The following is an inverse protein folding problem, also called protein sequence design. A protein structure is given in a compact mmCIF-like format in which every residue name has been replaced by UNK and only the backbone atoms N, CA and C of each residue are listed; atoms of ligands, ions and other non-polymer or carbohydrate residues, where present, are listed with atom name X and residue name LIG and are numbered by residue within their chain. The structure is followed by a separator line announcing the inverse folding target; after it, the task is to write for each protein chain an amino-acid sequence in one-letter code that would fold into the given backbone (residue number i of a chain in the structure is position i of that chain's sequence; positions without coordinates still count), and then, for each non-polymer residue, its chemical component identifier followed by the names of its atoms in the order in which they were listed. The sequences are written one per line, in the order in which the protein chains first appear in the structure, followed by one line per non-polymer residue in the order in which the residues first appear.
data_IF_644697145633
#
_entry.id   IF_644697145633
#
_cell.length_a   1.000
_cell.length_b   1.000
_cell.length_c   1.000
_cell.angle_alpha   90.00
_cell.angle_beta   90.00
_cell.angle_gamma   90.00
#
_symmetry.space_group_name_H-M   'P 1'
#
loop_
_entity.id
_entity.type
_entity.pdbx_description
1 polymer ?
#
# COMPACT_ATOMS: atom_id res chain seq x y z
N UNK A 1 8.20 14.43 0.78
CA UNK A 1 8.96 13.70 1.71
C UNK A 1 7.98 12.21 1.86
N UNK A 2 9.57 11.13 1.74
CA UNK A 2 9.06 9.56 1.74
C UNK A 2 8.59 9.62 3.23
N UNK A 3 7.57 8.62 3.27
CA UNK A 3 6.86 8.41 4.36
C UNK A 3 7.09 7.01 5.00
N UNK A 4 7.18 6.32 5.79
CA UNK A 4 7.56 4.94 6.34
C UNK A 4 6.48 4.30 7.14
N UNK A 5 6.06 3.23 6.75
CA UNK A 5 5.52 2.52 7.37
C UNK A 5 5.41 0.96 7.91
N UNK A 6 5.52 0.77 8.82
CA UNK A 6 5.37 -0.59 8.72
C UNK A 6 4.60 -1.76 8.92
N UNK A 7 4.46 -2.53 8.03
CA UNK A 7 3.23 -3.62 7.98
C UNK A 7 3.84 -5.17 8.19
N UNK A 8 3.35 -5.62 8.97
CA UNK A 8 3.74 -6.50 9.58
C UNK A 8 2.94 -7.95 8.22
N UNK A 9 2.13 -7.45 8.01
CA UNK A 9 1.40 -8.32 6.81
C UNK A 9 1.47 -8.45 5.81
N UNK A 10 2.37 -7.96 5.70
CA UNK A 10 3.64 -8.35 4.59
C UNK A 10 4.47 -9.25 3.98
N UNK A 11 3.52 -10.52 3.93
CA UNK A 11 4.38 -11.73 3.85
C UNK A 11 4.48 -12.29 2.76
N UNK A 12 3.84 -11.67 1.66
CA UNK A 12 4.17 -12.11 -0.28
C UNK A 12 4.66 -11.00 -1.02
N UNK A 13 5.19 -11.33 -2.15
CA UNK A 13 5.53 -9.87 -2.95
C UNK A 13 4.16 -9.59 -3.67
N UNK A 14 3.07 -10.90 -3.58
CA UNK A 14 1.90 -10.07 -3.84
C UNK A 14 0.89 -9.04 -3.28
N UNK A 15 1.24 -9.43 -1.65
CA UNK A 15 0.82 -8.64 -0.76
C UNK A 15 1.45 -6.88 -0.90
N UNK A 16 2.86 -7.27 -0.96
CA UNK A 16 3.39 -5.73 -1.38
C UNK A 16 2.97 -5.09 -2.56
N UNK A 17 2.70 -6.15 -3.38
CA UNK A 17 2.66 -5.37 -5.10
C UNK A 17 0.85 -4.77 -5.04
N UNK A 18 -0.22 -5.27 -4.02
CA UNK A 18 -1.30 -4.72 -3.85
C UNK A 18 -1.30 -3.22 -3.16
N UNK A 19 -0.33 -3.77 -2.14
CA UNK A 19 -0.05 -2.66 -1.01
C UNK A 19 0.49 -1.11 -2.24
N UNK A 20 1.41 -1.08 -3.29
CA UNK A 20 1.62 -0.24 -3.86
C UNK A 20 0.63 -0.09 -5.29
N UNK A 21 0.07 -0.64 -5.04
CA UNK A 21 -1.26 -0.72 -6.48
C UNK A 21 -2.09 0.20 -5.63
N UNK A 22 -2.72 0.18 -3.94
CA UNK A 22 -3.42 0.89 -3.49
C UNK A 22 -2.82 2.43 -3.64
N UNK A 23 -1.98 3.05 -2.99
CA UNK A 23 -0.93 4.14 -2.96
C UNK A 23 -1.14 4.75 -4.27
N UNK A 24 -0.88 3.87 -5.22
CA UNK A 24 -0.54 4.64 -6.69
C UNK A 24 -1.98 4.59 -6.62
N UNK A 25 -3.26 3.87 -6.74
CA UNK A 25 -4.63 4.10 -6.80
C UNK A 25 -5.54 5.57 -6.39
N UNK A 26 -4.23 5.73 -5.04
CA UNK A 26 -4.96 7.35 -4.15
C UNK A 26 -4.09 8.15 -4.82
N UNK A 27 -3.02 8.11 -5.25
CA UNK A 27 -1.56 9.31 -6.03
C UNK A 27 -1.22 8.31 -7.11
N UNK A 28 -1.74 8.79 -8.40
CA UNK A 28 -1.04 7.85 -9.35
C UNK A 28 0.91 8.47 -9.53
N UNK A 29 0.88 10.05 -8.95
CA UNK A 29 2.37 9.87 -8.73
C UNK A 29 3.09 9.58 -7.33
N UNK A 30 2.52 8.87 -7.20
CA UNK A 30 3.39 8.50 -5.55
C UNK A 30 4.29 7.72 -5.89
N UNK A 31 5.44 7.49 -5.47
CA UNK A 31 6.56 6.26 -5.55
C UNK A 31 6.74 5.55 -4.42
N UNK A 32 6.35 4.08 -4.51
CA UNK A 32 6.48 2.97 -3.48
C UNK A 32 7.32 2.17 -3.56
N UNK A 33 8.15 1.74 -2.21
CA UNK A 33 8.74 1.42 -2.12
C UNK A 33 9.11 0.28 -1.32
N UNK A 34 9.00 -1.33 -1.16
CA UNK A 34 8.43 -2.06 -0.23
C UNK A 34 9.93 -3.08 0.07
N UNK A 35 10.01 -3.02 1.63
CA UNK A 35 11.15 -4.06 2.22
C UNK A 35 10.29 -5.46 2.64
N UNK A 36 10.61 -6.38 2.22
CA UNK A 36 9.82 -7.52 2.90
C UNK A 36 10.29 -8.09 3.69
N UNK A 37 11.49 -8.08 3.65
CA UNK A 37 13.05 -8.28 4.89
C UNK A 37 12.23 -8.02 6.25
N UNK A 38 12.66 -6.09 6.13
CA UNK A 38 12.23 -5.61 7.48
C UNK A 38 10.47 -5.32 7.66
N UNK A 39 9.85 -5.75 6.48
CA UNK A 39 8.43 -5.14 6.00
C UNK A 39 7.87 -3.77 6.57
N UNK A 40 9.12 -2.93 5.60
CA UNK A 40 8.76 -1.45 5.70
C UNK A 40 7.88 -1.29 4.33
N UNK A 41 7.23 0.00 4.39
CA UNK A 41 6.63 0.22 3.16
C UNK A 41 6.89 2.02 3.09
N UNK A 42 7.94 1.99 2.36
CA UNK A 42 7.87 3.93 2.18
C UNK A 42 7.54 4.50 0.74
N UNK A 43 6.92 4.84 0.61
CA UNK A 43 5.54 6.33 0.06
C UNK A 43 5.97 7.22 0.07
N UNK A 44 6.32 7.57 -1.04
CA UNK A 44 6.56 9.26 -1.60
C UNK A 44 5.24 9.51 -2.16
N UNK A 45 4.57 10.08 -1.88
CA UNK A 45 3.64 11.02 -2.36
C UNK A 45 3.15 12.01 -1.54
N UNK A 46 2.11 12.80 -2.39
CA UNK A 46 1.51 14.40 -1.76
C UNK A 46 0.54 13.81 -1.28
N UNK A 47 -0.26 12.87 -0.73
CA UNK A 47 -1.31 12.06 0.47
C UNK A 47 -0.65 12.55 1.79
N UNK A 48 -1.83 12.39 2.74
CA UNK A 48 -0.96 12.53 3.61
C UNK A 48 -0.99 10.99 4.44
N UNK A 49 0.16 10.56 5.48
CA UNK A 49 0.10 9.52 6.05
C UNK A 49 -1.25 8.68 6.63
N UNK A 50 -1.90 9.08 6.98
CA UNK A 50 -3.32 8.85 7.51
C UNK A 50 -4.07 8.25 6.19
N UNK A 51 -4.19 8.57 4.96
CA UNK A 51 -4.64 8.22 3.94
C UNK A 51 -4.01 7.18 3.18
N UNK A 52 -2.39 7.35 3.71
CA UNK A 52 -1.66 5.99 2.65
C UNK A 52 -2.03 5.31 3.67
N UNK A 53 -1.96 5.15 5.37
CA UNK A 53 -1.77 3.59 6.05
C UNK A 53 -3.57 3.52 6.05
N UNK A 54 -4.70 4.44 5.75
CA UNK A 54 -6.02 3.83 5.24
C UNK A 54 -6.17 3.04 4.17
N UNK A 55 -5.31 3.85 2.87
CA UNK A 55 -5.55 2.87 1.75
C UNK A 55 -4.43 1.56 1.82
N UNK A 56 -3.64 1.17 2.71
CA UNK A 56 -3.07 -0.35 3.25
C UNK A 56 -3.94 -0.84 3.84
N UNK A 57 -4.45 -0.36 5.43
CA UNK A 57 -5.66 -1.29 6.02
C UNK A 57 -6.50 -1.66 4.93
N UNK A 58 -6.75 -1.53 3.97
CA UNK A 58 -8.00 -1.44 2.90
C UNK A 58 -7.86 -2.92 2.13
N UNK A 59 -6.59 -2.68 2.35
CA UNK A 59 -6.30 -4.18 1.72
C UNK A 59 -5.64 -5.54 2.55
N UNK A 60 -5.30 -5.29 3.23
CA UNK A 60 -5.53 -6.14 4.63
C UNK A 60 -6.77 -6.92 5.06
N UNK A 61 -8.01 -6.29 4.61
CA UNK A 61 -8.98 -6.32 5.24
C UNK A 61 -10.17 -6.80 3.55
N UNK A 62 -9.64 -6.91 2.57
CA UNK A 62 -10.11 -6.97 0.98
C UNK A 62 -9.42 -7.80 0.13
N UNK A 63 -9.17 -9.52 1.40
CA UNK A 63 -9.10 -10.34 0.11
C UNK A 63 -11.13 -10.81 -0.52
N UNK A 64 -11.84 -9.70 0.02
CA UNK A 64 -13.08 -10.17 -0.70
C UNK A 64 -13.74 -8.52 -1.24
N UNK A 65 -13.13 -8.10 -2.24
CA UNK A 65 -13.86 -7.32 -2.96
C UNK A 65 -13.49 -8.20 -4.60
N UNK A 66 -13.87 -8.66 -5.04
CA UNK A 66 -14.78 -9.36 -6.53
C UNK A 66 -14.92 -8.03 -7.35
N UNK A 67 -13.73 -7.71 -8.23
CA UNK A 67 -13.98 -6.92 -9.58
C UNK A 67 -15.19 -6.51 -9.61
N UNK A 68 -15.57 -5.21 -9.40
CA UNK A 68 -16.33 -4.62 -10.07
C UNK A 68 -16.04 -4.54 -11.42
N UNK A 69 -15.78 -5.72 -12.02
CA UNK A 69 -16.60 -5.60 -13.75
C UNK A 69 -17.62 -5.09 -14.54
N UNK A 70 -17.91 -4.03 -14.68
CA UNK A 70 -19.15 -3.59 -15.68
C UNK A 70 -19.67 -4.75 -16.44
#
# INVERSE_FOLDING_TARGET
MPIQLYVPSIICKNCADKVAQAIVNTDPKAAVKIDLETKHVEAETQATELAVRTAIAAIGTQSTKKRLRK
#
